data_IF_066165833208
#
_entry.id   IF_066165833208
#
_cell.length_a   1.000
_cell.length_b   1.000
_cell.length_c   1.000
_cell.angle_alpha   90.00
_cell.angle_beta   90.00
_cell.angle_gamma   90.00
#
_symmetry.space_group_name_H-M   'P 1'
#
loop_
_entity.id
_entity.type
_entity.pdbx_description
1 polymer ?
#
# COMPACT_ATOMS: atom_id res chain seq x y z
N UNK A 1 1.91 22.55 -7.85
CA UNK A 1 0.94 21.40 -7.11
C UNK A 1 0.41 20.27 -8.38
N UNK A 2 -0.33 20.77 -9.42
CA UNK A 2 -0.83 19.69 -10.27
C UNK A 2 0.15 18.42 -10.79
N UNK A 3 1.27 19.13 -11.12
CA UNK A 3 2.41 17.99 -11.35
C UNK A 3 2.97 17.15 -10.63
N UNK A 4 2.52 17.71 -9.66
CA UNK A 4 2.90 17.05 -8.27
C UNK A 4 2.48 15.87 -8.07
N UNK A 5 0.69 16.57 -7.70
CA UNK A 5 -0.37 15.45 -7.54
C UNK A 5 -0.41 14.31 -8.66
N UNK A 6 -0.21 15.16 -9.45
CA UNK A 6 0.01 13.94 -11.10
C UNK A 6 0.71 12.64 -10.73
N UNK A 7 1.80 13.22 -11.02
CA UNK A 7 3.10 12.33 -10.53
C UNK A 7 2.96 11.71 -8.89
N UNK A 8 2.64 11.70 -8.46
CA UNK A 8 2.23 11.54 -7.02
C UNK A 8 1.27 10.55 -7.00
N UNK A 9 0.01 10.76 -7.68
CA UNK A 9 -0.82 9.71 -8.18
C UNK A 9 -0.48 8.46 -8.73
N UNK A 10 0.20 9.04 -9.85
CA UNK A 10 0.63 7.49 -10.74
C UNK A 10 1.81 6.88 -9.65
N UNK A 11 2.73 7.59 -9.22
CA UNK A 11 3.43 6.62 -8.74
C UNK A 11 3.03 5.79 -7.48
N UNK A 12 2.36 6.50 -6.76
CA UNK A 12 2.02 5.89 -5.24
C UNK A 12 0.80 4.62 -5.48
N UNK A 13 -0.01 4.81 -6.77
CA UNK A 13 -0.70 4.11 -7.24
C UNK A 13 -0.03 2.80 -7.48
N UNK A 14 0.89 3.06 -8.67
CA UNK A 14 1.67 2.21 -9.29
C UNK A 14 2.47 1.30 -8.32
N UNK A 15 2.88 1.56 -7.44
CA UNK A 15 3.77 0.94 -6.35
C UNK A 15 2.94 0.44 -5.24
N UNK A 16 1.71 0.49 -4.60
CA UNK A 16 0.84 0.53 -3.85
C UNK A 16 -0.08 -0.41 -3.69
N UNK A 17 -0.59 0.00 -4.65
CA UNK A 17 -2.08 -0.61 -5.30
C UNK A 17 -2.09 -2.15 -5.61
N UNK A 18 -0.72 -2.58 -6.26
CA UNK A 18 -0.31 -3.88 -6.73
C UNK A 18 -0.57 -4.58 -5.44
N UNK A 19 0.23 -3.76 -3.92
CA UNK A 19 0.45 -4.36 -2.46
C UNK A 19 -0.97 -4.73 -1.94
N UNK A 20 -1.93 -4.60 -2.44
CA UNK A 20 -3.27 -4.43 -2.04
C UNK A 20 -4.27 -4.99 -3.01
N UNK A 21 -4.13 -4.49 -3.89
CA UNK A 21 -5.11 -5.11 -4.95
C UNK A 21 -4.40 -6.15 -5.74
N UNK A 22 -2.61 -6.63 -4.98
CA UNK A 22 -2.45 -7.72 -6.14
C UNK A 22 -3.22 -9.40 -6.08
N UNK A 23 -3.45 -9.22 -4.84
CA UNK A 23 -4.11 -10.53 -4.52
C UNK A 23 -5.15 -10.76 -4.94
N UNK A 24 -5.72 -9.62 -5.43
CA UNK A 24 -7.39 -9.33 -6.03
C UNK A 24 -6.78 -9.91 -7.42
N UNK A 25 -6.33 -9.23 -7.96
CA UNK A 25 -5.67 -9.49 -9.46
C UNK A 25 -5.48 -10.75 -10.14
N UNK A 26 -4.38 -11.02 -9.37
CA UNK A 26 -4.26 -12.48 -9.99
C UNK A 26 -5.28 -13.67 -9.18
N UNK A 27 -6.15 -13.87 -8.47
CA UNK A 27 -7.53 -14.54 -7.77
C UNK A 27 -8.26 -14.09 -8.90
N UNK A 28 -8.76 -13.26 -9.38
CA UNK A 28 -9.17 -12.88 -10.52
C UNK A 28 -9.21 -12.64 -11.55
N UNK A 29 -7.80 -13.38 -12.10
CA UNK A 29 -7.20 -13.04 -13.80
C UNK A 29 -8.06 -13.32 -14.81
N UNK A 30 -8.85 -14.89 -14.50
CA UNK A 30 -9.71 -14.87 -15.33
C UNK A 30 -10.79 -14.10 -15.77
N UNK A 31 -11.21 -12.95 -15.39
CA UNK A 31 -12.44 -12.01 -15.75
C UNK A 31 -11.85 -10.63 -15.62
N UNK A 32 -12.41 -10.00 -17.23
CA UNK A 32 -11.98 -8.86 -17.35
C UNK A 32 -11.88 -8.30 -16.73
N UNK A 33 -10.56 -7.58 -17.06
CA UNK A 33 -9.98 -6.44 -16.34
C UNK A 33 -10.97 -5.01 -16.01
N UNK A 34 -11.53 -4.60 -17.07
CA UNK A 34 -12.64 -3.53 -16.56
C UNK A 34 -13.90 -3.71 -15.43
N UNK A 35 -14.31 -5.25 -15.01
CA UNK A 35 -14.94 -5.34 -13.98
C UNK A 35 -14.11 -4.93 -12.75
N UNK A 36 -12.87 -5.57 -12.78
CA UNK A 36 -12.31 -5.56 -11.62
C UNK A 36 -11.76 -4.09 -10.96
N UNK A 37 -11.59 -3.02 -12.40
CA UNK A 37 -11.24 -1.78 -12.68
C UNK A 37 -12.44 -1.29 -12.02
N UNK A 38 -14.15 -1.23 -12.22
CA UNK A 38 -15.43 -0.45 -12.05
C UNK A 38 -15.32 -0.93 -10.64
N UNK A 39 -14.97 -2.07 -9.93
CA UNK A 39 -14.95 -2.42 -8.80
C UNK A 39 -14.35 -1.75 -7.82
N UNK A 40 -13.31 -1.56 -8.16
CA UNK A 40 -11.92 -1.19 -7.25
C UNK A 40 -12.07 0.36 -7.18
N UNK A 41 -12.72 1.10 -8.68
CA UNK A 41 -12.82 2.40 -8.71
C UNK A 41 -14.21 2.81 -7.96
N UNK A 42 -15.09 1.85 -8.00
CA UNK A 42 -16.69 2.33 -6.72
C UNK A 42 -15.71 2.85 -5.62
N UNK A 43 -15.34 1.62 -5.16
CA UNK A 43 -14.61 1.93 -3.76
C UNK A 43 -14.03 2.71 -4.13
N UNK A 44 -12.82 3.44 -4.69
CA UNK A 44 -12.04 4.27 -4.73
C UNK A 44 -13.16 5.68 -4.12
N UNK A 45 -14.05 5.72 -5.30
CA UNK A 45 -15.16 6.72 -5.50
C UNK A 45 -15.78 6.94 -4.05
N UNK A 46 -15.99 6.37 -3.27
CA UNK A 46 -16.76 6.04 -2.53
C UNK A 46 -16.51 6.19 -1.14
N UNK A 47 -15.00 5.69 -1.32
CA UNK A 47 -14.16 6.67 0.16
C UNK A 47 -13.47 7.49 -0.24
N UNK A 48 -13.15 7.94 -1.21
CA UNK A 48 -13.18 9.49 -1.36
C UNK A 48 -14.21 10.91 -1.38
N UNK A 49 -15.75 10.48 -1.73
CA UNK A 49 -16.52 10.70 -1.45
C UNK A 49 -17.41 11.22 0.10
N UNK A 50 -16.81 10.30 0.73
CA UNK A 50 -17.19 10.27 1.71
C UNK A 50 -15.72 11.00 3.00
N UNK A 51 -14.97 10.18 2.66
CA UNK A 51 -14.12 11.79 3.05
C UNK A 51 -14.02 12.93 3.35
N UNK A 52 -14.32 13.30 1.63
CA UNK A 52 -14.62 14.74 1.79
C UNK A 52 -16.09 15.23 2.29
N UNK A 53 -16.83 14.26 2.52
CA UNK A 53 -18.41 14.73 3.24
C UNK A 53 -17.81 15.04 4.95
N UNK A 54 -17.55 14.04 5.10
CA UNK A 54 -17.04 13.95 6.45
C UNK A 54 -16.21 14.91 7.03
N UNK A 55 -15.21 15.28 6.89
CA UNK A 55 -14.29 15.70 7.02
C UNK A 55 -13.85 17.00 6.57
N UNK A 56 -14.95 18.30 6.40
CA UNK A 56 -15.00 19.45 5.83
C UNK A 56 -13.90 19.33 4.49
N UNK A 57 -14.39 18.96 3.65
CA UNK A 57 -13.21 18.95 2.59
C UNK A 57 -11.88 18.10 2.22
N UNK A 58 -11.70 17.53 3.33
CA UNK A 58 -10.35 16.83 3.52
C UNK A 58 -11.04 15.02 2.67
N UNK A 59 -9.88 14.64 2.29
CA UNK A 59 -9.70 13.32 2.10
C UNK A 59 -8.51 12.26 2.25
N UNK A 60 -7.47 13.08 3.19
CA UNK A 60 -6.75 12.35 3.95
C UNK A 60 -6.72 11.66 5.31
N UNK A 61 -8.50 12.17 5.44
CA UNK A 61 -8.78 11.63 6.73
C UNK A 61 -8.10 12.04 8.20
N UNK A 62 -7.65 13.25 7.81
CA UNK A 62 -6.89 13.93 9.35
C UNK A 62 -5.49 13.81 9.08
N UNK A 63 -4.97 12.63 8.07
CA UNK A 63 -3.81 12.37 7.96
C UNK A 63 -2.46 13.47 7.74
N UNK A 64 -3.06 14.72 7.18
CA UNK A 64 -2.81 15.93 7.27
C UNK A 64 -2.53 16.48 7.90
N UNK A 65 -3.13 16.63 8.85
CA UNK A 65 -3.27 17.45 10.30
C UNK A 65 -1.65 17.96 10.59
N UNK A 66 -1.10 16.68 10.43
CA UNK A 66 0.48 17.01 11.36
C UNK A 66 1.66 17.42 9.78
N UNK A 67 1.07 17.79 8.98
CA UNK A 67 1.77 17.82 7.32
C UNK A 67 1.18 19.42 7.38
N UNK A 68 2.07 20.62 7.56
CA UNK A 68 1.59 21.96 7.18
C UNK A 68 2.07 22.16 5.64
N UNK A 69 0.89 22.75 5.08
CA UNK A 69 1.28 23.65 4.05
C UNK A 69 3.37 24.13 4.07
N UNK A 70 3.78 23.81 2.86
CA UNK A 70 5.61 24.50 3.31
C UNK A 70 4.82 26.14 3.06
N UNK A 71 5.94 27.50 3.72
CA UNK A 71 5.40 28.43 3.93
C UNK A 71 5.95 29.22 2.47
N UNK A 72 6.23 28.39 1.42
CA UNK A 72 7.00 29.10 0.17
C UNK A 72 5.95 28.45 -0.60
N UNK A 73 5.10 27.84 -0.34
CA UNK A 73 4.09 26.47 -1.19
C UNK A 73 4.89 25.49 -1.57
N UNK A 74 4.53 24.88 -2.73
CA UNK A 74 4.40 23.27 -3.25
C UNK A 74 5.60 23.83 -4.22
N UNK A 75 6.84 23.77 -4.08
CA UNK A 75 8.02 23.61 -5.18
C UNK A 75 8.26 22.64 -5.87
N UNK A 76 9.09 22.89 -7.09
CA UNK A 76 9.97 21.74 -7.70
C UNK A 76 10.55 20.19 -6.99
N UNK A 77 10.76 21.03 -6.05
CA UNK A 77 11.52 19.95 -4.86
C UNK A 77 11.07 19.06 -4.68
N UNK A 78 9.60 19.14 -4.29
CA UNK A 78 8.09 18.25 -3.80
C UNK A 78 7.78 17.35 -4.96
N UNK A 79 8.53 17.82 -6.13
CA UNK A 79 8.33 16.32 -7.17
C UNK A 79 9.31 15.26 -7.27
N UNK A 80 10.55 15.61 -6.59
CA UNK A 80 11.65 14.51 -6.76
C UNK A 80 11.39 13.54 -6.42
N UNK A 81 10.54 13.43 -5.03
CA UNK A 81 10.33 12.34 -4.37
C UNK A 81 9.53 11.07 -5.17
N UNK A 82 8.12 11.64 -6.26
CA UNK A 82 7.10 11.01 -6.86
C UNK A 82 8.20 10.80 -7.90
N UNK A 83 8.97 10.84 -8.75
CA UNK A 83 9.85 10.77 -9.61
C UNK A 83 10.70 9.72 -9.20
N UNK A 84 11.66 10.17 -8.15
CA UNK A 84 12.44 8.63 -7.38
C UNK A 84 11.81 7.30 -7.35
N UNK A 85 10.13 7.61 -6.81
CA UNK A 85 9.22 6.34 -7.05
C UNK A 85 9.43 5.44 -8.01
N UNK A 86 9.16 7.10 -9.05
CA UNK A 86 8.83 6.11 -10.30
C UNK A 86 9.72 5.18 -10.82
N UNK A 87 11.12 5.53 -10.81
CA UNK A 87 12.41 4.96 -10.87
C UNK A 87 12.23 3.85 -10.31
N UNK A 88 12.47 3.84 -8.73
CA UNK A 88 12.46 2.73 -8.10
C UNK A 88 11.25 1.79 -8.11
N UNK A 89 10.05 2.09 -8.77
CA UNK A 89 9.03 1.16 -8.98
C UNK A 89 9.40 0.16 -10.35
N UNK A 90 9.85 0.98 -10.99
CA UNK A 90 10.76 0.00 -12.39
C UNK A 90 11.56 -1.30 -12.37
N UNK A 91 12.54 -0.63 -11.02
CA UNK A 91 13.30 -1.52 -10.31
C UNK A 91 12.79 -2.53 -10.02
N UNK A 92 11.49 -2.98 -9.35
CA UNK A 92 10.97 -3.26 -8.53
C UNK A 92 11.29 -3.53 -6.99
N UNK A 93 11.61 -2.41 -6.33
CA UNK A 93 12.26 -2.59 -5.41
C UNK A 93 10.81 -1.48 -4.40
N UNK A 94 10.96 -2.66 -3.85
CA UNK A 94 9.65 -2.30 -2.77
C UNK A 94 9.84 -0.61 -1.82
N UNK A 95 9.19 0.76 -2.23
CA UNK A 95 10.06 1.43 -1.28
C UNK A 95 8.46 1.78 -0.65
N UNK A 96 8.88 2.56 0.46
CA UNK A 96 7.63 3.19 2.05
C UNK A 96 7.60 4.72 0.56
N UNK A 97 6.09 4.74 0.17
CA UNK A 97 5.78 6.16 -0.70
C UNK A 97 5.62 6.99 0.11
N UNK A 98 5.13 6.50 1.51
CA UNK A 98 4.80 7.70 2.98
C UNK A 98 6.84 8.42 3.08
N UNK A 99 7.47 7.80 3.09
CA UNK A 99 8.81 8.23 3.97
C UNK A 99 9.31 8.91 2.44
N UNK A 100 9.05 8.85 1.47
CA UNK A 100 9.59 9.39 0.58
C UNK A 100 8.91 10.52 0.31
N UNK A 101 7.43 10.63 0.21
CA UNK A 101 6.89 11.94 -0.14
C UNK A 101 6.83 12.65 0.84
N UNK A 102 6.51 12.10 2.58
CA UNK A 102 5.95 12.72 3.02
C UNK A 102 6.93 13.96 3.90
N UNK A 103 7.63 12.80 4.14
CA UNK A 103 9.58 13.58 5.26
C UNK A 103 9.96 14.61 4.22
N UNK A 104 9.80 14.83 3.04
CA UNK A 104 9.94 16.34 2.17
C UNK A 104 9.34 17.26 3.01
N UNK A 105 7.98 17.49 2.96
CA UNK A 105 6.76 18.50 3.88
C UNK A 105 7.43 18.58 4.92
N UNK A 106 7.83 17.76 5.88
CA UNK A 106 8.01 17.37 7.57
C UNK A 106 8.72 16.84 7.61
N UNK A 107 10.27 17.28 7.86
CA UNK A 107 10.86 16.16 8.45
C UNK A 107 11.09 15.86 10.25
N UNK A 108 10.61 16.57 10.80
CA UNK A 108 10.20 16.77 12.34
C UNK A 108 9.26 15.18 12.05
N UNK A 109 8.32 14.81 11.41
CA UNK A 109 7.52 13.53 11.67
C UNK A 109 7.80 12.65 10.83
N UNK A 110 9.61 12.54 10.72
CA UNK A 110 10.29 11.62 10.13
C UNK A 110 10.37 10.21 11.28
N UNK A 111 11.14 10.63 12.69
CA UNK A 111 11.26 9.32 13.61
C UNK A 111 9.90 8.79 13.97
N UNK A 112 8.32 9.74 14.07
CA UNK A 112 7.46 9.32 14.29
C UNK A 112 6.84 8.28 13.49
N UNK A 113 7.03 8.66 12.21
CA UNK A 113 6.76 8.01 11.22
C UNK A 113 7.34 7.12 10.83
N UNK A 114 8.68 6.31 11.37
CA UNK A 114 9.54 5.52 11.60
C UNK A 114 9.28 4.10 12.28
N UNK A 115 9.29 4.89 13.76
CA UNK A 115 9.06 4.14 14.82
C UNK A 115 7.46 3.42 14.68
N UNK A 116 6.48 4.16 14.38
CA UNK A 116 5.04 3.82 13.25
C UNK A 116 5.54 2.61 12.75
N UNK A 117 6.17 2.85 11.47
CA UNK A 117 5.86 1.63 10.71
C UNK A 117 6.76 0.15 11.13
N UNK A 118 7.74 0.80 12.24
CA UNK A 118 8.54 -0.29 12.56
C UNK A 118 7.67 -1.38 13.58
N UNK A 119 6.71 -0.25 13.98
CA UNK A 119 5.82 -1.32 15.39
C UNK A 119 5.00 -1.98 14.50
N UNK A 120 4.12 -1.24 13.46
CA UNK A 120 3.65 -1.67 12.15
C UNK A 120 3.97 -3.08 11.78
N UNK A 121 5.48 -3.30 10.86
CA UNK A 121 6.44 -4.30 10.92
C UNK A 121 5.98 -5.37 11.86
N UNK A 122 6.51 -4.90 13.14
CA UNK A 122 6.21 -6.28 14.21
C UNK A 122 5.05 -6.63 14.46
N UNK A 123 4.29 -6.21 14.65
CA UNK A 123 2.71 -6.38 14.96
C UNK A 123 2.03 -7.07 13.83
N UNK A 124 1.95 -6.98 12.83
CA UNK A 124 1.59 -7.81 11.61
C UNK A 124 2.36 -9.19 11.66
N UNK A 125 3.64 -9.00 11.76
CA UNK A 125 4.62 -10.53 11.78
C UNK A 125 4.05 -11.07 12.42
N UNK A 126 4.01 -10.67 14.14
CA UNK A 126 3.45 -10.99 15.13
C UNK A 126 2.08 -12.20 14.64
N UNK A 127 1.24 -11.27 14.49
CA UNK A 127 -0.38 -11.57 14.52
C UNK A 127 -0.78 -12.30 13.45
N UNK A 128 0.23 -12.24 11.84
CA UNK A 128 0.02 -13.05 11.38
C UNK A 128 0.86 -14.59 11.37
N UNK A 129 1.73 -14.77 12.77
CA UNK A 129 2.57 -16.04 13.06
C UNK A 129 1.44 -16.84 13.91
N UNK A 130 0.09 -16.09 14.71
CA UNK A 130 -0.40 -16.42 15.46
C UNK A 130 -1.62 -16.88 14.76
N UNK A 131 -1.88 -16.02 13.42
CA UNK A 131 -3.35 -16.23 13.35
C UNK A 131 -3.53 -17.17 12.30
N UNK A 132 -2.36 -17.21 11.45
CA UNK A 132 -2.25 -18.53 10.49
C UNK A 132 -1.71 -19.73 11.37
N UNK A 133 -0.99 -19.75 12.61
CA UNK A 133 -0.69 -21.29 13.04
C UNK A 133 -1.76 -21.72 13.76
N UNK A 134 -2.51 -20.60 14.50
CA UNK A 134 -3.55 -21.52 15.51
C UNK A 134 -5.23 -21.54 14.83
N UNK A 135 -5.73 -20.52 13.56
CA UNK A 135 -6.95 -20.04 13.67
C UNK A 135 -6.52 -20.62 12.23
N UNK A 136 -6.04 -20.17 11.51
CA UNK A 136 -6.18 -20.66 10.22
C UNK A 136 -5.24 -21.96 9.49
N UNK A 137 -4.73 -22.75 10.13
CA UNK A 137 -3.57 -23.46 9.83
C UNK A 137 -4.60 -24.97 9.23
N UNK A 138 -5.76 -25.77 10.40
CA UNK A 138 -6.74 -26.35 9.03
C UNK A 138 -6.79 -25.92 7.61
N UNK A 139 -7.31 -24.80 7.89
CA UNK A 139 -7.94 -24.20 6.83
C UNK A 139 -6.99 -23.91 5.60
N UNK A 140 -5.87 -23.58 6.26
CA UNK A 140 -4.81 -23.15 4.53
C UNK A 140 -4.04 -25.09 4.18
N UNK A 141 -4.19 -25.99 4.75
CA UNK A 141 -3.43 -27.07 4.75
C UNK A 141 -4.64 -28.05 4.09
N UNK A 142 -5.73 -27.75 4.04
CA UNK A 142 -7.42 -28.00 3.31
C UNK A 142 -7.38 -27.20 1.91
N UNK A 143 -6.60 -26.07 1.78
CA UNK A 143 -6.69 -24.71 0.92
C UNK A 143 -5.84 -25.61 0.03
N UNK A 144 -4.76 -26.26 0.53
CA UNK A 144 -3.31 -26.51 -0.02
C UNK A 144 -3.39 -27.89 -0.81
N UNK A 145 -4.48 -28.92 -0.19
CA UNK A 145 -4.61 -29.89 -0.23
C UNK A 145 -5.60 -30.14 -1.69
N UNK A 146 -6.79 -28.88 -1.68
CA UNK A 146 -7.99 -28.70 -2.60
C UNK A 146 -7.51 -27.85 -3.67
N UNK A 147 -6.44 -27.69 -3.73
CA UNK A 147 -5.64 -26.84 -4.89
C UNK A 147 -5.83 -27.41 -5.92
N UNK A 148 -6.79 -26.43 -6.86
CA UNK A 148 -7.33 -26.45 -8.56
C UNK A 148 -8.45 -27.18 -8.73
N UNK A 149 -9.43 -27.46 -7.10
CA UNK A 149 -10.12 -28.04 -7.59
C UNK A 149 -11.45 -26.51 -7.32
N UNK A 150 -12.79 -27.17 -7.57
CA UNK A 150 -14.30 -26.09 -7.67
C UNK A 150 -13.72 -25.12 -6.59
N UNK A 151 -14.23 -24.18 -6.68
CA UNK A 151 -14.25 -23.13 -5.56
C UNK A 151 -15.54 -22.79 -5.51
N UNK A 152 -16.46 -22.78 -4.31
CA UNK A 152 -17.78 -22.57 -3.97
C UNK A 152 -17.93 -21.10 -4.24
N UNK A 153 -19.12 -20.52 -5.09
CA UNK A 153 -19.63 -19.28 -5.49
C UNK A 153 -18.78 -18.14 -3.93
N UNK A 154 -19.65 -18.35 -3.44
CA UNK A 154 -19.50 -17.60 -1.65
C UNK A 154 -18.28 -17.13 -1.23
N UNK A 155 -17.19 -18.13 -1.88
CA UNK A 155 -15.61 -17.18 -1.64
C UNK A 155 -15.27 -16.39 -2.72
N UNK A 156 -16.36 -16.04 -3.47
CA UNK A 156 -15.99 -15.16 -4.76
C UNK A 156 -16.87 -13.81 -3.90
N UNK A 157 -17.77 -13.88 -3.41
CA UNK A 157 -18.11 -12.69 -2.31
C UNK A 157 -17.59 -12.18 -1.49
N UNK A 158 -16.93 -13.53 -0.59
CA UNK A 158 -16.30 -13.05 0.55
C UNK A 158 -14.76 -12.44 -0.16
N UNK A 159 -13.90 -12.83 -0.55
CA UNK A 159 -12.96 -12.41 -1.26
C UNK A 159 -12.95 -10.59 -2.07
N UNK A 160 -13.74 -11.17 -2.67
CA UNK A 160 -14.42 -9.28 -3.32
C UNK A 160 -14.88 -8.16 -1.78
N UNK A 161 -15.48 -8.82 -1.17
CA UNK A 161 -16.00 -8.25 0.36
C UNK A 161 -14.28 -7.83 1.03
N UNK A 162 -13.65 -8.99 1.32
CA UNK A 162 -12.20 -8.36 1.92
C UNK A 162 -11.06 -7.82 1.34
N UNK A 163 -11.05 -7.54 -0.14
CA UNK A 163 -10.67 -7.01 -1.03
C UNK A 163 -11.04 -5.39 -1.10
N UNK A 164 -12.91 -5.33 -0.58
CA UNK A 164 -13.06 -3.95 -1.00
C UNK A 164 -12.74 -3.15 0.82
N UNK A 165 -13.10 -3.98 1.79
CA UNK A 165 -12.59 -3.63 3.25
C UNK A 165 -10.88 -3.35 3.15
N UNK A 166 -9.99 -4.09 2.87
CA UNK A 166 -8.31 -3.74 2.55
C UNK A 166 -8.25 -2.72 1.90
N UNK A 167 -8.51 -2.69 0.36
CA UNK A 167 -8.67 -1.54 -0.14
C UNK A 167 -9.24 -0.11 -0.03
N UNK A 168 -10.16 -0.49 1.10
CA UNK A 168 -10.60 1.14 1.83
C UNK A 168 -9.64 1.31 2.74
N UNK A 169 -9.20 0.65 3.93
CA UNK A 169 -8.32 0.77 4.80
C UNK A 169 -6.91 1.54 4.19
N UNK A 170 -6.36 0.87 3.03
CA UNK A 170 -5.04 1.32 2.50
C UNK A 170 -5.57 2.97 1.86
N UNK A 171 -6.59 3.39 1.15
CA UNK A 171 -7.00 4.47 0.92
C UNK A 171 -7.02 5.29 2.16
N UNK A 172 -7.94 5.04 2.90
CA UNK A 172 -7.20 6.16 3.75
C UNK A 172 -6.32 6.54 4.32
N UNK A 173 -5.19 5.58 4.39
CA UNK A 173 -4.00 5.57 4.87
C UNK A 173 -3.41 6.65 4.06
N UNK A 174 -3.22 5.83 2.62
CA UNK A 174 -1.97 6.66 1.68
C UNK A 174 -2.48 7.73 1.12
N UNK A 175 -3.96 8.08 0.92
CA UNK A 175 -4.42 9.01 -0.13
C UNK A 175 -3.64 10.19 0.51
N UNK A 176 -3.18 10.45 1.65
CA UNK A 176 -2.48 11.40 1.74
C UNK A 176 -0.59 11.92 1.61
N UNK A 177 -0.33 10.60 0.96
CA UNK A 177 0.79 10.70 -0.62
C UNK A 177 0.41 11.38 -1.46
N UNK A 178 -0.95 11.40 -1.79
CA UNK A 178 -1.01 11.84 -3.01
C UNK A 178 -1.05 13.20 -3.19
N UNK A 179 -2.43 13.78 -2.26
CA UNK A 179 -3.72 14.98 -1.97
C UNK A 179 -2.46 15.74 -1.00
N UNK A 180 -1.63 15.73 -0.78
CA UNK A 180 -0.34 16.27 0.20
C UNK A 180 -0.24 17.65 -0.72
N UNK A 181 -0.28 17.41 -2.37
CA UNK A 181 -0.06 18.41 -3.75
C UNK A 181 -1.35 19.05 -3.52
N UNK A 182 -2.46 19.01 -3.14
CA UNK A 182 -3.45 19.76 -3.47
C UNK A 182 -3.61 20.44 -2.10
N UNK A 183 -4.77 21.68 -2.32
CA UNK A 183 -5.10 22.15 -0.71
C UNK A 183 -5.72 21.25 0.21
N UNK A 184 -5.58 21.63 1.83
CA UNK A 184 -5.84 20.94 2.43
C UNK A 184 -7.89 20.25 2.75
N UNK A 185 -8.45 21.73 1.93
CA UNK A 185 -9.88 21.18 2.06
C UNK A 185 -10.26 21.71 0.66
N UNK A 186 -10.53 20.23 -0.26
CA UNK A 186 -10.81 20.48 -1.57
C UNK A 186 -12.29 20.74 -1.96
N UNK A 187 -12.32 22.41 -2.76
CA UNK A 187 -13.41 22.14 -3.36
C UNK A 187 -13.86 20.74 -4.45
N UNK A 188 -15.13 20.94 -4.65
CA UNK A 188 -15.88 19.37 -5.45
C UNK A 188 -15.16 19.62 -6.79
N UNK A 189 -14.92 20.59 -7.34
CA UNK A 189 -14.19 20.61 -8.72
C UNK A 189 -12.84 19.74 -8.56
N UNK A 190 -12.13 20.44 -7.48
CA UNK A 190 -10.92 19.59 -7.08
C UNK A 190 -10.68 18.02 -6.43
N UNK A 191 -12.03 17.63 -5.67
CA UNK A 191 -11.97 16.49 -5.76
C UNK A 191 -12.73 15.78 -6.86
N UNK A 192 -13.23 16.57 -7.66
CA UNK A 192 -13.66 15.12 -9.15
C UNK A 192 -12.66 15.66 -10.25
N UNK A 193 -11.68 16.39 -10.04
CA UNK A 193 -10.56 16.39 -10.76
C UNK A 193 -9.32 14.86 -9.81
N UNK A 194 -9.18 15.10 -9.23
CA UNK A 194 -8.27 14.00 -8.38
C UNK A 194 -9.10 12.40 -8.66
N UNK A 195 -10.02 12.58 -8.23
CA UNK A 195 -11.13 10.89 -8.08
C UNK A 195 -10.64 10.79 -10.40
N UNK A 196 -11.27 11.77 -11.01
CA UNK A 196 -10.53 11.30 -12.46
C UNK A 196 -9.51 10.85 -12.88
N UNK A 197 -8.54 11.51 -12.10
CA UNK A 197 -7.25 10.80 -11.80
C UNK A 197 -6.74 10.09 -11.84
N UNK A 198 -7.53 9.51 -10.64
CA UNK A 198 -7.26 8.36 -9.93
C UNK A 198 -7.95 6.75 -10.83
N UNK A 199 -8.93 7.21 -10.99
CA UNK A 199 -9.82 6.30 -11.92
C UNK A 199 -9.12 5.94 -12.94
N UNK A 200 -8.31 7.03 -13.95
CA UNK A 200 -7.91 6.64 -14.71
C UNK A 200 -6.39 6.05 -14.54
N UNK A 201 -5.69 6.58 -13.48
CA UNK A 201 -4.47 6.05 -13.55
C UNK A 201 -4.78 4.56 -12.94
N UNK A 202 -5.52 3.78 -11.86
CA UNK A 202 -5.58 2.94 -11.87
C UNK A 202 -6.21 1.78 -12.77
N UNK A 203 -7.46 2.81 -13.91
CA UNK A 203 -7.48 1.87 -15.17
C UNK A 203 -6.24 1.45 -16.07
N UNK A 204 -5.62 2.34 -15.93
CA UNK A 204 -4.08 2.12 -16.95
C UNK A 204 -3.65 0.63 -16.21
N UNK A 205 -3.21 0.72 -14.77
CA UNK A 205 -2.96 -0.48 -13.97
C UNK A 205 -3.39 -1.72 -14.33
N UNK A 206 -4.55 -1.86 -14.05
CA UNK A 206 -5.94 -2.94 -14.21
C UNK A 206 -5.64 -3.08 -15.69
N UNK A 207 -5.33 -2.69 -16.54
CA UNK A 207 -5.27 -2.53 -18.64
C UNK A 207 -4.06 -3.65 -18.54
N UNK A 208 -3.06 -3.37 -17.61
CA UNK A 208 -1.59 -3.67 -17.75
C UNK A 208 -1.45 -4.18 -16.80
N UNK A 209 -2.24 -5.01 -15.87
CA UNK A 209 -2.17 -6.59 -14.61
C UNK A 209 -0.96 -6.09 -13.81
N UNK A 210 -0.79 -4.79 -13.70
CA UNK A 210 0.19 -4.42 -12.82
C UNK A 210 2.03 -4.62 -13.17
N UNK A 211 2.00 -5.17 -14.29
CA UNK A 211 3.59 -5.20 -14.70
C UNK A 211 4.63 -5.81 -13.49
N UNK A 212 6.24 -5.67 -13.12
CA UNK A 212 6.78 -5.75 -13.02
C UNK A 212 6.46 -6.19 -11.78
N UNK A 213 5.87 -5.56 -10.78
CA UNK A 213 5.64 -5.61 -9.04
C UNK A 213 4.95 -6.71 -9.33
N UNK A 214 3.95 -7.27 -10.21
CA UNK A 214 2.80 -8.22 -9.84
C UNK A 214 3.46 -9.60 -9.66
N UNK A 215 4.74 -9.74 -10.19
CA UNK A 215 5.65 -10.90 -10.04
C UNK A 215 6.12 -11.25 -8.87
N UNK A 216 5.82 -9.76 -7.01
CA UNK A 216 6.61 -9.91 -6.23
C UNK A 216 5.51 -10.39 -5.79
N UNK A 217 4.03 -10.21 -5.88
CA UNK A 217 2.81 -11.05 -5.30
C UNK A 217 2.68 -12.31 -5.65
N UNK A 218 3.13 -12.72 -6.88
CA UNK A 218 2.83 -13.97 -7.95
C UNK A 218 3.98 -14.81 -7.33
N UNK A 219 4.80 -14.61 -6.60
CA UNK A 219 5.89 -15.32 -6.25
C UNK A 219 5.35 -16.23 -4.24
N UNK A 220 4.53 -15.18 -4.23
CA UNK A 220 4.03 -16.08 -2.93
C UNK A 220 3.29 -17.14 -3.38
N UNK A 221 3.00 -17.68 -1.73
CA UNK A 221 2.68 -19.03 -1.85
C UNK A 221 1.42 -19.13 -1.64
N UNK A 222 0.46 -19.80 -2.48
CA UNK A 222 -1.15 -19.75 -2.30
C UNK A 222 -1.91 -17.77 -2.49
N UNK A 223 -1.40 -17.31 -3.75
CA UNK A 223 -1.60 -15.88 -3.78
C UNK A 223 -3.11 -16.06 -4.89
N UNK A 224 -2.56 -17.02 -5.19
CA UNK A 224 -3.70 -17.27 -6.80
C UNK A 224 -5.16 -17.69 -6.93
N UNK A 225 -4.56 -18.52 -4.96
CA UNK A 225 -6.22 -18.99 -4.32
C UNK A 225 -7.28 -18.29 -3.69
N UNK A 226 -7.81 -17.49 -4.28
CA UNK A 226 -9.60 -17.03 -3.86
C UNK A 226 -9.57 -17.15 -2.30
N UNK A 227 -9.65 -18.51 -1.98
CA UNK A 227 -9.72 -18.48 -0.50
C UNK A 227 -8.62 -18.23 0.50
N UNK A 228 -6.95 -18.51 0.09
CA UNK A 228 -5.96 -18.07 0.50
C UNK A 228 -6.29 -16.13 0.65
N UNK A 229 -6.60 -15.72 -0.13
CA UNK A 229 -6.78 -14.33 -0.77
C UNK A 229 -7.40 -13.39 0.09
N UNK A 230 -8.67 -14.11 0.17
CA UNK A 230 -9.74 -13.60 1.55
C UNK A 230 -8.76 -13.73 2.42
N UNK A 231 -8.42 -14.45 3.30
CA UNK A 231 -7.38 -14.40 4.62
C UNK A 231 -6.67 -13.38 4.31
N UNK A 232 -5.59 -13.48 3.94
CA UNK A 232 -4.69 -11.89 3.91
C UNK A 232 -4.92 -11.12 3.39
N UNK A 233 -6.36 -10.92 2.81
CA UNK A 233 -6.69 -9.50 2.64
C UNK A 233 -7.22 -8.75 4.00
N UNK A 234 -8.38 -9.99 4.36
CA UNK A 234 -8.92 -9.66 5.54
C UNK A 234 -8.02 -9.18 6.96
N UNK A 235 -7.18 -9.90 7.17
CA UNK A 235 -5.98 -10.08 8.26
C UNK A 235 -5.39 -8.68 7.78
N UNK A 236 -4.94 -8.02 6.72
CA UNK A 236 -4.22 -6.83 6.33
C UNK A 236 -4.74 -6.10 6.99
N UNK A 237 -6.36 -5.77 5.94
CA UNK A 237 -7.24 -4.83 6.41
C UNK A 237 -7.48 -4.28 7.72
N UNK A 238 -7.44 -5.13 8.64
CA UNK A 238 -7.70 -5.49 9.99
C UNK A 238 -6.68 -5.04 10.97
N UNK A 239 -5.36 -4.86 9.98
CA UNK A 239 -4.04 -4.29 10.53
C UNK A 239 -4.29 -3.13 10.05
N UNK A 240 -4.19 -2.72 9.00
CA UNK A 240 -4.35 -1.42 8.78
C UNK A 240 -5.32 -0.60 9.44
N UNK A 241 -6.75 -1.15 10.15
CA UNK A 241 -7.78 -0.47 10.44
C UNK A 241 -7.30 0.00 12.12
N UNK A 242 -6.65 -1.02 12.73
CA UNK A 242 -6.39 -0.99 14.24
C UNK A 242 -5.41 0.14 14.06
N UNK A 243 -4.27 0.20 13.12
CA UNK A 243 -3.45 1.19 12.77
C UNK A 243 -3.58 2.98 12.53
N UNK A 244 -5.12 2.47 11.88
CA UNK A 244 -5.67 3.67 11.93
C UNK A 244 -6.31 4.83 12.48
N UNK A 245 -7.14 3.54 13.37
CA UNK A 245 -7.40 4.05 14.81
C UNK A 245 -6.58 4.50 15.96
N UNK A 246 -5.59 3.87 15.79
CA UNK A 246 -4.07 4.63 17.41
C UNK A 246 -3.97 5.59 17.23
N UNK A 247 -3.49 6.17 15.59
CA UNK A 247 -2.96 7.38 15.14
C UNK A 247 -3.35 7.78 14.24
N UNK A 248 -3.21 9.23 13.75
CA UNK A 248 -3.48 10.10 12.58
C UNK A 248 -1.82 10.71 12.03
N UNK A 249 -0.91 9.85 12.28
CA UNK A 249 0.46 9.74 11.76
C UNK A 249 0.45 9.03 11.15
N UNK A 250 0.64 9.22 9.98
CA UNK A 250 1.02 7.82 8.71
C UNK A 250 2.23 7.22 8.78
N UNK A 251 1.60 5.81 8.27
CA UNK A 251 2.61 4.98 8.67
C UNK A 251 2.62 4.11 7.00
N UNK A 252 4.33 3.62 7.01
CA UNK A 252 4.63 2.76 5.46
C UNK A 252 3.37 1.46 5.72
N UNK A 253 2.41 1.59 4.98
CA UNK A 253 1.66 0.50 4.70
C UNK A 253 2.86 -0.68 3.92
N UNK A 254 3.61 -0.21 3.13
CA UNK A 254 4.99 -0.90 3.02
C UNK A 254 5.23 -2.09 3.62
N UNK A 255 6.04 -1.04 5.13
CA UNK A 255 6.84 -1.84 6.37
C UNK A 255 5.61 -3.38 6.70
N UNK A 256 4.33 -3.11 6.75
CA UNK A 256 2.71 -3.80 7.50
C UNK A 256 2.77 -4.94 6.63
N UNK A 257 2.41 -4.58 4.93
CA UNK A 257 2.33 -5.79 4.17
C UNK A 257 3.63 -6.73 4.49
N UNK A 258 5.05 -6.04 4.23
CA UNK A 258 6.10 -7.18 4.47
C UNK A 258 6.05 -7.91 6.07
N UNK A 259 5.80 -7.21 7.29
CA UNK A 259 5.48 -7.98 8.22
C UNK A 259 4.94 -9.19 8.08
N UNK A 260 3.38 -8.76 7.43
CA UNK A 260 2.38 -9.76 7.57
C UNK A 260 2.95 -11.02 6.75
N UNK A 261 3.11 -10.96 5.42
CA UNK A 261 3.99 -11.65 4.24
C UNK A 261 5.09 -12.68 5.28
N UNK A 262 5.52 -11.59 6.07
CA UNK A 262 6.69 -12.74 6.43
C UNK A 262 6.25 -13.40 7.54
N UNK A 263 5.29 -13.13 8.27
CA UNK A 263 5.04 -13.83 9.49
C UNK A 263 4.41 -15.03 8.99
N UNK A 264 2.94 -14.67 7.69
CA UNK A 264 2.26 -16.22 7.20
C UNK A 264 3.31 -17.41 6.63
N UNK A 265 4.31 -16.37 6.09
CA UNK A 265 5.32 -17.51 5.20
C UNK A 265 6.10 -18.34 6.31
N UNK A 266 6.46 -17.88 7.21
CA UNK A 266 7.21 -18.53 8.89
C UNK A 266 5.85 -19.39 9.39
N UNK A 267 4.50 -18.63 9.74
CA UNK A 267 3.62 -20.15 9.85
C UNK A 267 3.57 -20.98 9.24
N UNK A 268 3.58 -21.14 7.77
CA UNK A 268 3.57 -22.00 6.84
C UNK A 268 4.13 -23.05 6.68
N UNK A 269 5.68 -22.62 6.68
CA UNK A 269 7.28 -23.57 6.95
C UNK A 269 7.47 -23.99 8.00
N UNK A 270 6.43 -23.70 9.41
CA UNK A 270 6.47 -24.55 10.18
C UNK A 270 5.45 -25.99 10.43
N UNK A 271 4.17 -26.05 9.51
CA UNK A 271 3.33 -27.03 8.83
C UNK A 271 3.14 -27.64 7.48
N UNK A 272 3.37 -26.45 6.90
CA UNK A 272 3.62 -27.38 5.24
C UNK A 272 4.94 -27.79 5.17
N UNK A 273 5.47 -28.81 4.63
CA UNK A 273 6.60 -29.99 4.07
C UNK A 273 6.98 -28.77 2.28
N UNK A 274 6.54 -28.32 2.06
CA UNK A 274 6.75 -27.70 0.62
C UNK A 274 7.56 -26.57 0.96
N UNK A 275 7.36 -25.60 2.22
CA UNK A 275 7.38 -24.93 2.84
C UNK A 275 9.12 -24.48 3.61
N UNK A 276 10.03 -25.25 2.80
CA UNK A 276 11.21 -25.16 3.84
C UNK A 276 11.47 -23.80 4.42
N UNK A 277 11.68 -24.04 5.90
CA UNK A 277 12.24 -23.21 6.86
C UNK A 277 13.19 -21.71 6.71
N UNK A 278 14.31 -22.81 5.90
CA UNK A 278 15.24 -21.68 5.39
C UNK A 278 15.42 -21.26 4.25
N UNK A 279 14.39 -21.77 3.14
CA UNK A 279 13.87 -20.70 2.41
C UNK A 279 13.09 -19.94 2.06
N UNK A 280 12.37 -20.02 3.23
CA UNK A 280 11.43 -19.21 4.09
C UNK A 280 12.40 -17.52 4.81
N UNK A 281 13.18 -18.05 4.89
CA UNK A 281 14.08 -16.93 6.29
C UNK A 281 15.03 -16.64 5.17
N UNK A 282 15.27 -17.33 3.74
CA UNK A 282 15.90 -16.31 3.18
C UNK A 282 15.25 -15.12 2.25
N UNK A 283 14.26 -15.47 2.00
CA UNK A 283 13.34 -14.75 0.97
C UNK A 283 12.76 -14.06 2.12
N UNK A 284 12.72 -14.28 3.52
CA UNK A 284 11.95 -13.09 3.98
C UNK A 284 13.26 -12.04 4.53
N UNK A 285 14.34 -12.38 4.47
CA UNK A 285 15.20 -11.28 4.60
C UNK A 285 16.15 -10.95 3.53
N UNK A 286 15.50 -11.42 2.35
CA UNK A 286 15.89 -10.41 0.91
C UNK A 286 15.11 -9.01 0.96
N UNK A 287 13.97 -9.88 1.16
CA UNK A 287 12.55 -8.71 1.36
C UNK A 287 12.76 -7.64 2.27
N UNK A 288 12.85 -7.65 3.48
CA UNK A 288 13.37 -6.74 4.51
C UNK A 288 14.56 -5.92 3.74
N UNK A 289 15.60 -6.47 3.39
CA UNK A 289 16.62 -5.90 2.90
C UNK A 289 16.81 -4.53 1.85
N UNK A 290 15.81 -5.21 1.02
CA UNK A 290 15.23 -4.28 -0.03
C UNK A 290 14.20 -3.43 -0.14
N UNK A 291 13.69 -4.06 1.61
CA UNK A 291 12.93 -2.68 1.87
C UNK A 291 13.45 -1.74 2.51
N UNK A 292 14.53 -2.50 3.32
CA UNK A 292 15.61 -1.32 3.82
C UNK A 292 16.01 -0.30 3.02
N UNK A 293 16.62 -0.78 1.84
CA UNK A 293 17.44 -0.03 0.85
C UNK A 293 16.82 0.86 0.18
N UNK A 294 15.55 0.87 0.29
CA UNK A 294 14.78 1.83 -0.29
C UNK A 294 14.31 2.84 0.25
N UNK A 295 14.04 2.78 2.02
CA UNK A 295 13.83 3.15 2.70
C UNK A 295 15.42 4.05 3.41
N UNK A 296 16.78 3.77 2.86
CA UNK A 296 17.83 4.75 3.21
C UNK A 296 17.77 5.37 2.01
N UNK A 297 17.46 4.85 0.87
CA UNK A 297 17.10 5.96 -0.18
C UNK A 297 16.34 6.93 -0.13
N UNK A 298 15.13 6.48 0.83
CA UNK A 298 14.35 7.54 0.64
C UNK A 298 14.47 8.52 1.70
N UNK A 299 15.08 8.36 2.80
CA UNK A 299 15.65 9.09 3.98
C UNK A 299 16.72 9.98 3.44
N UNK A 300 17.61 9.38 2.64
CA UNK A 300 18.59 10.19 2.00
C UNK A 300 18.05 11.12 0.63
N UNK A 301 17.34 10.95 0.46
CA UNK A 301 16.43 12.15 -0.55
C UNK A 301 15.33 12.83 0.13
N UNK A 302 15.17 12.29 1.27
CA UNK A 302 14.26 13.50 2.35
C UNK A 302 15.02 14.42 2.87
N UNK A 303 16.14 14.16 3.18
CA UNK A 303 16.77 14.50 4.13
C UNK A 303 17.95 15.81 3.41
N UNK A 304 18.33 14.96 1.88
CA UNK A 304 19.35 15.75 1.25
C UNK A 304 18.71 16.90 0.20
N UNK A 305 17.31 16.79 -0.44
CA UNK A 305 16.94 17.66 -0.93
C UNK A 305 16.20 18.85 -0.31
N UNK A 306 15.81 19.05 0.72
CA UNK A 306 16.14 20.64 1.36
C UNK A 306 17.56 21.50 1.65
N UNK A 307 18.50 20.21 2.06
CA UNK A 307 20.16 21.12 1.93
C UNK A 307 19.94 21.30 0.66
N UNK A 308 20.40 20.24 -0.74
CA UNK A 308 20.33 20.98 -2.04
C UNK A 308 19.70 22.10 -2.58
N UNK A 309 18.42 22.57 -2.08
CA UNK A 309 17.49 23.87 -2.51
C UNK A 309 18.72 24.97 -1.48
N UNK A 310 18.73 24.65 -0.87
CA UNK A 310 19.64 25.84 0.39
C UNK A 310 20.89 26.18 -0.69
N UNK A 311 21.52 24.99 -1.26
CA UNK A 311 22.53 25.07 -1.80
C UNK A 311 22.54 25.99 -3.28
N UNK A 312 21.71 25.17 -3.70
CA UNK A 312 21.29 25.58 -5.54
C UNK A 312 20.53 26.83 -5.72
N UNK A 313 19.55 27.17 -4.65
CA UNK A 313 18.86 28.58 -4.30
C UNK A 313 18.60 29.87 -3.24
N UNK A 314 19.86 29.31 -2.77
CA UNK A 314 20.46 30.50 -1.19
C UNK A 314 18.73 30.99 -0.82
N UNK A 315 18.15 30.40 -0.12
CA UNK A 315 17.23 30.83 0.79
C UNK A 315 16.56 29.43 1.88
#
# INVERSE_FOLDING_TARGET
>A
MVAGFLLAAYAVVANDSIQTLGTFLSSNAHRPWWALWIFASGILCAVLAYGWFVHDGDVSYGRLTNFPVPEGGISWIHMIPPLALLFLTRVGVPVSTTFLVLTVFTISNLQAMLTKSLLGYLVAFVVAIVVFRLVFKRATEYFHRTRGEAIPRYWVVLQWSSTAFLWSQWLIQDLANIFVYLPRQLSFSWLAFGVLVLIAMQGYIFYTFGGVIQKIVLSKTDTTDIRAATIIDFIYGLVLLVFKEVSNIPMSTTWVFLGLLAGREFALSMYLADTGFKRTLKNVSMDALKALSGLIVSVILALGLPYLNRLLFGS
#
